data_IF_740149645319
#
_entry.id   IF_740149645319
#
_cell.length_a   1.000
_cell.length_b   1.000
_cell.length_c   1.000
_cell.angle_alpha   90.00
_cell.angle_beta   90.00
_cell.angle_gamma   90.00
#
_symmetry.space_group_name_H-M   'P 1'
#
loop_
_entity.id
_entity.type
_entity.pdbx_description
1 polymer ?
#
# COMPACT_ATOMS: atom_id res chain seq x y z
N UNK A 1 0.01 8.41 -22.31
CA UNK A 1 1.56 8.35 -22.58
C UNK A 1 1.45 7.43 -21.04
N UNK A 2 1.88 6.30 -20.85
CA UNK A 2 2.34 5.77 -19.99
C UNK A 2 2.89 6.21 -19.15
N UNK A 3 2.76 6.69 -17.60
CA UNK A 3 3.39 7.59 -16.51
C UNK A 3 4.55 6.57 -16.17
N UNK A 4 6.18 7.38 -16.78
CA UNK A 4 7.23 6.77 -16.42
C UNK A 4 7.31 6.05 -14.61
N UNK A 5 7.61 4.65 -14.51
CA UNK A 5 7.86 4.45 -13.46
C UNK A 5 8.49 5.35 -12.24
N UNK A 6 9.70 6.06 -12.89
CA UNK A 6 10.49 6.79 -11.92
C UNK A 6 9.53 8.09 -11.39
N UNK A 7 8.64 8.52 -12.36
CA UNK A 7 8.02 9.41 -11.72
C UNK A 7 6.87 8.98 -10.84
N UNK A 8 5.97 8.07 -11.04
CA UNK A 8 5.18 7.59 -10.18
C UNK A 8 5.89 7.43 -9.08
N UNK A 9 6.97 6.55 -9.00
CA UNK A 9 7.78 6.44 -7.56
C UNK A 9 7.67 7.28 -6.64
N UNK A 10 8.49 8.44 -7.33
CA UNK A 10 8.28 9.66 -6.82
C UNK A 10 7.24 10.46 -5.75
N UNK A 11 6.37 10.41 -6.94
CA UNK A 11 4.82 10.94 -6.58
C UNK A 11 4.43 10.16 -4.94
N UNK A 12 4.85 8.99 -5.43
CA UNK A 12 3.71 7.86 -4.84
C UNK A 12 4.84 8.26 -2.95
N UNK A 13 6.16 7.92 -3.21
CA UNK A 13 6.93 8.57 -1.76
C UNK A 13 6.70 9.58 -1.31
N UNK A 14 6.64 10.92 -2.14
CA UNK A 14 5.84 11.98 -1.87
C UNK A 14 4.97 12.21 -1.08
N UNK A 15 3.68 11.65 -1.25
CA UNK A 15 2.47 11.62 -0.70
C UNK A 15 2.52 10.95 0.64
N UNK A 16 3.68 9.76 1.13
CA UNK A 16 3.85 10.12 2.57
C UNK A 16 4.65 10.79 3.20
N UNK A 17 5.50 11.67 2.32
CA UNK A 17 6.07 12.47 3.08
C UNK A 17 5.56 13.64 3.52
N UNK A 18 4.13 14.14 2.62
CA UNK A 18 3.39 15.33 3.14
C UNK A 18 2.90 14.70 3.73
N UNK A 19 2.00 13.47 4.03
CA UNK A 19 1.36 12.80 5.08
C UNK A 19 2.05 12.92 6.47
N UNK A 20 3.62 12.78 6.59
CA UNK A 20 4.05 12.54 7.05
C UNK A 20 4.66 14.04 8.28
N UNK A 21 4.68 15.07 7.09
CA UNK A 21 5.01 16.60 7.06
C UNK A 21 3.74 16.98 7.88
N UNK A 22 2.22 16.37 7.51
CA UNK A 22 1.23 17.09 7.88
C UNK A 22 -0.39 15.85 7.67
N UNK A 23 -0.64 15.02 9.24
CA UNK A 23 -1.52 14.39 9.22
C UNK A 23 -2.86 14.64 9.50
N UNK A 24 -3.24 15.09 8.18
CA UNK A 24 -5.09 15.49 7.50
C UNK A 24 -5.05 14.08 7.41
N UNK A 25 -6.58 14.24 7.40
CA UNK A 25 -7.43 13.50 6.64
C UNK A 25 -7.44 13.75 4.85
N UNK A 26 -7.08 14.49 4.47
CA UNK A 26 -6.86 14.69 3.03
C UNK A 26 -5.39 14.38 2.26
N UNK A 27 -4.39 14.87 2.87
CA UNK A 27 -2.99 13.64 3.08
C UNK A 27 -3.27 12.40 3.05
N UNK A 28 -3.81 11.91 3.80
CA UNK A 28 -4.08 10.35 4.08
C UNK A 28 -5.09 9.92 2.92
N UNK A 29 -5.91 10.47 2.66
CA UNK A 29 -6.76 9.81 1.20
C UNK A 29 -5.41 10.26 0.17
N UNK A 30 -5.24 11.30 0.16
CA UNK A 30 -3.80 11.26 -0.55
C UNK A 30 -2.94 10.38 -1.39
N UNK A 31 -2.16 9.88 0.16
CA UNK A 31 -1.27 8.76 -0.15
C UNK A 31 -2.01 7.33 -0.24
N UNK A 32 -3.55 7.26 -0.36
CA UNK A 32 -4.41 6.25 -0.46
C UNK A 32 -4.62 5.83 -2.31
N UNK A 33 -4.69 7.19 -2.63
CA UNK A 33 -5.20 7.37 -4.17
C UNK A 33 -3.90 6.65 -4.49
N UNK A 34 -2.63 7.07 -4.18
CA UNK A 34 -1.40 6.93 -4.57
C UNK A 34 -0.87 4.91 -4.46
N UNK A 35 -1.77 4.79 -3.72
CA UNK A 35 -1.81 2.64 -3.91
C UNK A 35 -2.80 2.54 -4.18
N UNK A 36 -3.99 2.67 -4.43
CA UNK A 36 -4.73 2.50 -5.93
C UNK A 36 -4.17 2.99 -7.11
N UNK A 37 -3.62 3.94 -7.52
CA UNK A 37 -2.67 4.37 -8.62
C UNK A 37 -1.58 2.76 -8.85
N UNK A 38 -1.13 2.58 -7.65
CA UNK A 38 0.06 1.67 -7.82
C UNK A 38 -0.70 0.28 -8.11
N UNK A 39 -1.53 -0.18 -6.87
CA UNK A 39 -2.90 -1.48 -7.72
C UNK A 39 -3.09 -1.46 -9.14
N UNK A 40 -3.21 -0.40 -9.91
CA UNK A 40 -3.83 -0.15 -11.46
C UNK A 40 -2.41 -0.22 -12.20
N UNK A 41 -1.43 -0.18 -11.91
CA UNK A 41 -0.18 0.18 -12.31
C UNK A 41 0.32 -1.57 -12.69
N UNK A 42 0.19 -1.97 -11.16
CA UNK A 42 0.43 -3.87 -11.25
C UNK A 42 -0.66 -4.83 -11.97
N UNK A 43 -1.97 -3.98 -11.96
CA UNK A 43 -2.82 -4.81 -12.65
C UNK A 43 -2.80 -6.66 -12.03
N UNK A 44 -2.93 -6.72 -10.71
CA UNK A 44 -2.92 -7.83 -10.19
C UNK A 44 -4.64 -7.88 -9.70
N UNK A 45 -4.81 -9.05 -10.00
CA UNK A 45 -6.78 -9.21 -9.84
C UNK A 45 -7.30 -9.05 -8.30
N UNK A 46 -6.03 -9.74 -7.74
CA UNK A 46 -6.21 -9.71 -5.75
C UNK A 46 -6.43 -8.05 -5.66
N UNK A 47 -5.74 -7.84 -6.08
CA UNK A 47 -5.47 -6.40 -5.44
C UNK A 47 -6.76 -5.49 -5.96
N UNK A 48 -7.36 -5.59 -7.05
CA UNK A 48 -8.66 -5.02 -7.35
C UNK A 48 -9.76 -5.30 -6.35
N UNK A 49 -9.89 -5.90 -5.56
CA UNK A 49 -10.61 -6.19 -4.65
C UNK A 49 -10.27 -5.70 -3.49
N UNK A 50 -8.49 -5.33 -3.24
CA UNK A 50 -8.41 -4.31 -1.84
C UNK A 50 -8.79 -2.94 -2.52
N UNK A 51 -8.58 -2.46 -3.73
CA UNK A 51 -9.44 -1.18 -4.60
C UNK A 51 -10.51 -0.63 -3.81
N UNK A 52 -11.54 -1.35 -3.61
CA UNK A 52 -12.50 -1.40 -3.19
C UNK A 52 -12.98 -1.05 -2.03
N UNK A 53 -12.29 -2.08 -1.01
CA UNK A 53 -11.86 -1.85 0.55
C UNK A 53 -11.31 0.22 0.95
N UNK A 54 -10.23 -0.05 0.07
CA UNK A 54 -9.38 1.29 0.30
C UNK A 54 -10.25 2.58 -0.16
N UNK A 55 -11.21 2.48 -1.34
CA UNK A 55 -11.99 3.49 -1.95
C UNK A 55 -12.97 3.87 -0.36
N UNK A 56 -13.49 2.89 0.39
CA UNK A 56 -14.73 2.62 1.08
C UNK A 56 -13.92 3.39 2.23
N UNK A 57 -12.53 2.95 2.90
CA UNK A 57 -12.13 3.42 3.70
C UNK A 57 -11.86 4.89 3.32
N UNK A 58 -11.51 5.63 2.75
CA UNK A 58 -11.00 6.98 2.46
C UNK A 58 -12.47 7.80 2.11
N UNK A 59 -13.90 7.26 1.88
CA UNK A 59 -14.71 7.69 2.14
C UNK A 59 -15.17 8.09 3.48
N UNK A 60 -14.76 6.83 4.33
CA UNK A 60 -15.20 6.55 5.93
C UNK A 60 -14.23 7.47 6.12
N UNK A 61 -13.26 7.81 6.11
CA UNK A 61 -12.14 9.24 6.46
C UNK A 61 -12.94 10.17 5.69
N UNK A 62 -12.87 10.46 4.41
CA UNK A 62 -13.14 11.71 4.20
C UNK A 62 -12.05 12.56 3.78
N UNK A 63 -12.11 13.65 2.64
CA UNK A 63 -10.92 14.57 2.42
C UNK A 63 -11.44 16.08 3.46
N UNK A 64 -10.75 16.26 4.18
CA UNK A 64 -10.51 17.69 5.06
C UNK A 64 -9.42 17.84 5.64
N UNK A 65 -8.97 19.02 5.46
CA UNK A 65 -7.79 19.85 5.81
C UNK A 65 -7.65 19.53 7.57
N UNK A 66 -9.08 18.71 8.35
CA UNK A 66 -8.74 17.99 9.21
C UNK A 66 -7.81 17.54 9.84
N UNK A 67 -6.86 17.80 10.98
CA UNK A 67 -5.84 17.19 11.52
C UNK A 67 -6.35 15.42 11.93
N UNK A 68 -5.88 14.35 11.74
CA UNK A 68 -6.30 12.93 11.76
C UNK A 68 -6.41 12.58 13.43
N UNK A 69 -5.89 13.52 14.30
CA UNK A 69 -6.00 13.27 15.78
C UNK A 69 -6.93 13.92 16.81
N UNK A 70 -7.00 15.15 15.52
CA UNK A 70 -8.77 15.41 16.28
C UNK A 70 -9.73 15.29 15.32
N UNK A 71 -9.54 14.28 14.77
CA UNK A 71 -11.17 13.91 13.80
C UNK A 71 -11.19 12.02 14.54
N UNK A 72 -10.00 11.54 14.83
CA UNK A 72 -10.51 10.16 15.28
C UNK A 72 -11.49 10.40 16.33
N UNK A 73 -10.79 10.85 17.44
CA UNK A 73 -11.50 10.71 18.68
C UNK A 73 -13.22 11.17 18.75
N UNK A 74 -13.65 12.32 17.89
CA UNK A 74 -15.14 12.35 17.84
C UNK A 74 -15.46 11.36 16.28
N UNK A 75 -14.97 10.93 15.45
CA UNK A 75 -15.30 9.92 14.50
C UNK A 75 -14.84 8.46 14.79
N UNK A 76 -15.32 7.62 15.22
CA UNK A 76 -15.80 5.97 14.78
C UNK A 76 -15.32 5.55 13.79
N UNK A 77 -16.39 6.09 12.96
CA UNK A 77 -16.12 6.10 11.33
C UNK A 77 -14.91 6.23 10.49
N UNK A 78 -14.46 7.63 11.22
CA UNK A 78 -12.93 7.99 10.69
C UNK A 78 -11.52 7.71 11.17
N UNK A 79 -11.96 6.72 12.39
CA UNK A 79 -11.00 6.11 13.15
C UNK A 79 -11.09 4.64 12.60
N UNK A 80 -12.16 4.00 12.02
CA UNK A 80 -11.85 2.48 11.35
C UNK A 80 -11.47 2.96 10.07
N UNK A 81 -11.80 3.90 9.10
CA UNK A 81 -11.28 4.46 7.75
C UNK A 81 -9.70 4.36 8.04
N UNK A 82 -9.68 5.13 8.95
CA UNK A 82 -7.58 5.13 9.11
C UNK A 82 -6.79 3.88 9.76
N UNK A 83 -7.76 3.38 10.65
CA UNK A 83 -7.11 2.00 10.96
C UNK A 83 -6.76 1.28 10.00
N UNK A 84 -7.90 0.81 8.50
CA UNK A 84 -7.71 -0.01 7.72
C UNK A 84 -6.90 0.42 6.37
N UNK A 85 -6.90 2.08 6.32
CA UNK A 85 -5.95 2.45 5.81
C UNK A 85 -4.41 1.80 6.07
N UNK A 86 -3.85 2.47 7.13
CA UNK A 86 -3.15 1.99 7.76
C UNK A 86 -2.48 0.22 7.65
N UNK A 87 -3.46 -0.59 7.97
CA UNK A 87 -3.07 -1.78 7.04
C UNK A 87 -3.09 -1.98 6.00
N UNK A 88 -3.73 -1.07 5.28
CA UNK A 88 -2.82 -1.39 3.99
C UNK A 88 -1.66 -0.75 3.57
N UNK A 89 -1.66 0.18 4.05
CA UNK A 89 -0.20 1.00 3.52
C UNK A 89 0.80 -0.82 4.22
N UNK A 90 0.93 -0.92 5.48
CA UNK A 90 1.74 -1.73 6.30
C UNK A 90 2.06 -3.12 5.41
N UNK A 91 1.01 -3.54 4.37
CA UNK A 91 1.05 -4.61 3.49
C UNK A 91 1.39 -4.35 1.96
N UNK A 92 0.89 -3.28 1.73
CA UNK A 92 2.20 -2.26 0.07
C UNK A 92 3.02 -2.39 0.33
N UNK A 93 3.30 -1.50 1.90
CA UNK A 93 5.19 -1.38 1.38
C UNK A 93 5.89 -2.76 1.89
N UNK A 94 5.52 -3.68 2.59
CA UNK A 94 5.82 -4.73 2.89
C UNK A 94 6.25 -5.48 1.62
N UNK A 95 5.14 -5.57 0.57
CA UNK A 95 5.19 -6.10 -0.27
C UNK A 95 5.51 -5.34 -1.51
N UNK A 96 6.05 -4.24 -1.39
CA UNK A 96 6.79 -3.87 -2.50
C UNK A 96 8.42 -3.82 -1.81
N UNK A 97 8.62 -3.66 -0.94
CA UNK A 97 10.41 -4.36 -0.37
C UNK A 97 10.36 -5.46 -0.42
N UNK A 98 9.75 -6.35 -0.24
CA UNK A 98 10.18 -7.71 -0.65
C UNK A 98 10.52 -8.26 -2.35
N UNK A 99 9.67 -7.66 -2.93
CA UNK A 99 9.47 -8.07 -4.37
C UNK A 99 10.97 -7.39 -4.90
N UNK A 100 11.70 -6.20 -4.39
CA UNK A 100 13.42 -5.75 -5.06
C UNK A 100 14.01 -6.63 -3.79
N UNK A 101 13.86 -6.93 -2.81
CA UNK A 101 14.62 -7.61 -2.02
C UNK A 101 15.86 -9.03 -2.98
N UNK A 102 17.04 -8.97 -3.39
CA UNK A 102 17.70 -10.14 -3.88
C UNK A 102 17.58 -11.43 -2.88
N UNK A 103 17.33 -11.17 -1.46
CA UNK A 103 17.12 -12.28 -1.17
C UNK A 103 15.75 -13.15 -1.58
N UNK A 104 14.81 -12.82 -2.01
CA UNK A 104 13.55 -13.26 -2.38
C UNK A 104 13.38 -13.29 -4.47
N UNK A 105 15.01 -12.61 -4.92
CA UNK A 105 14.65 -13.06 -6.20
C UNK A 105 14.36 -14.15 -6.73
N UNK A 106 14.86 -15.37 -6.56
CA UNK A 106 14.01 -16.86 -6.61
C UNK A 106 12.30 -17.14 -6.53
N UNK A 107 11.83 -16.24 -5.78
CA UNK A 107 10.44 -16.43 -5.23
C UNK A 107 9.43 -16.06 -6.73
N UNK A 108 8.50 -16.55 -6.66
CA UNK A 108 7.31 -16.06 -7.96
C UNK A 108 7.04 -14.33 -6.44
N UNK A 109 5.83 -13.49 -7.42
CA UNK A 109 5.56 -12.40 -6.99
C UNK A 109 4.39 -13.15 -5.94
N UNK A 110 3.57 -14.51 -6.48
CA UNK A 110 2.68 -15.07 -5.87
C UNK A 110 2.85 -15.78 -4.00
N UNK A 111 4.36 -15.69 -4.17
CA UNK A 111 4.79 -16.50 -2.80
C UNK A 111 5.26 -15.47 -1.71
N UNK A 112 5.19 -14.08 -2.52
CA UNK A 112 5.98 -12.89 -2.35
C UNK A 112 5.09 -12.07 -1.52
N UNK A 113 3.61 -11.98 -2.56
CA UNK A 113 2.67 -11.61 -1.82
C UNK A 113 2.26 -12.17 -1.01
N UNK A 114 2.20 -13.47 -0.57
CA UNK A 114 1.43 -14.56 0.07
C UNK A 114 2.71 -13.90 1.79
N UNK A 115 3.86 -13.75 1.61
CA UNK A 115 4.78 -13.80 2.87
C UNK A 115 4.73 -12.08 3.43
N UNK A 116 4.03 -11.35 2.55
CA UNK A 116 3.69 -9.81 2.79
C UNK A 116 2.72 -9.27 3.52
N UNK A 117 1.56 -10.70 2.88
CA UNK A 117 0.20 -11.37 3.61
C UNK A 117 0.17 -11.95 5.14
N UNK A 118 1.16 -12.83 5.44
CA UNK A 118 1.49 -13.39 6.86
C UNK A 118 1.94 -12.57 7.75
N UNK A 119 2.91 -11.22 7.39
CA UNK A 119 3.40 -10.33 8.18
C UNK A 119 2.43 -9.66 8.33
N UNK A 120 1.29 -9.33 7.87
CA UNK A 120 0.90 -7.83 8.06
C UNK A 120 -0.70 -8.26 8.27
N UNK A 121 -1.30 -8.66 7.13
CA UNK A 121 -3.25 -8.38 7.20
C UNK A 121 -3.38 -9.26 7.63
N UNK A 122 -3.07 -10.65 7.80
CA UNK A 122 -3.51 -11.94 8.02
C UNK A 122 -4.12 -12.13 9.26
N UNK A 123 -3.49 -11.25 10.46
CA UNK A 123 -4.22 -11.38 11.60
C UNK A 123 -5.04 -10.38 12.13
N UNK A 124 -5.91 -9.72 11.06
CA UNK A 124 -7.04 -8.86 10.94
C UNK A 124 -8.12 -9.88 10.57
N UNK A 125 -8.04 -10.64 9.55
CA UNK A 125 -8.76 -11.30 8.71
C UNK A 125 -9.16 -12.38 8.68
N UNK A 126 -10.65 -13.17 8.83
CA UNK A 126 -10.80 -13.89 9.76
C UNK A 126 -10.79 -14.95 8.43
N UNK A 127 -11.14 -16.62 8.81
CA UNK A 127 -10.87 -17.39 7.86
C UNK A 127 -11.27 -17.23 6.39
N UNK A 128 -12.56 -16.90 6.26
CA UNK A 128 -12.95 -16.61 4.57
C UNK A 128 -12.48 -15.52 4.10
N UNK A 129 -11.96 -14.48 4.57
CA UNK A 129 -11.26 -13.59 4.16
C UNK A 129 -9.85 -14.15 3.45
N UNK A 130 -9.21 -14.65 4.65
CA UNK A 130 -7.80 -15.27 4.36
C UNK A 130 -7.99 -15.74 2.98
N UNK A 131 -8.75 -17.14 2.64
CA UNK A 131 -8.84 -17.44 1.95
C UNK A 131 -9.01 -17.23 0.16
N UNK A 132 -9.52 -16.37 0.24
CA UNK A 132 -9.90 -15.08 -0.75
C UNK A 132 -8.44 -14.61 -1.28
N UNK A 133 -7.82 -14.08 0.00
CA UNK A 133 -6.67 -13.53 -0.76
C UNK A 133 -5.49 -14.60 -0.85
N UNK A 134 -5.63 -15.67 0.11
CA UNK A 134 -4.89 -17.01 -0.61
C UNK A 134 -4.82 -17.62 -2.02
N UNK A 135 -6.24 -17.58 -2.46
CA UNK A 135 -6.88 -17.99 -3.97
C UNK A 135 -6.20 -16.57 -4.76
N UNK A 136 -6.14 -15.39 -4.69
CA UNK A 136 -5.98 -14.66 -5.31
C UNK A 136 -4.39 -13.94 -5.64
N UNK A 137 -3.84 -14.94 -4.26
CA UNK A 137 -1.93 -14.77 -4.61
C UNK A 137 -1.68 -15.84 -5.52
N UNK A 138 -2.29 -16.72 -5.81
CA UNK A 138 -2.29 -17.66 -7.15
C UNK A 138 -2.29 -16.99 -8.18
N UNK A 139 -3.27 -15.96 -8.44
CA UNK A 139 -3.26 -15.26 -9.85
C UNK A 139 -2.46 -14.17 -10.11
N UNK A 140 -0.88 -13.95 -9.07
CA UNK A 140 -0.34 -12.77 -9.89
C UNK A 140 0.67 -13.42 -10.77
N UNK A 141 1.08 -12.26 -11.76
CA UNK A 141 1.87 -13.08 -13.10
C UNK A 141 3.07 -13.21 -12.52
N UNK A 142 4.10 -13.72 -13.70
CA UNK A 142 5.30 -14.18 -13.29
C UNK A 142 6.05 -13.35 -12.70
N UNK A 143 7.24 -13.33 -12.34
CA UNK A 143 7.77 -12.43 -12.11
C UNK A 143 8.50 -11.32 -13.00
N UNK A 144 8.70 -11.71 -14.21
CA UNK A 144 9.23 -11.15 -15.64
C UNK A 144 8.11 -9.80 -15.99
N UNK A 145 6.79 -10.70 -16.07
CA UNK A 145 5.35 -9.59 -16.14
C UNK A 145 5.23 -8.60 -15.18
N UNK A 146 5.82 -9.25 -14.20
CA UNK A 146 5.22 -8.46 -13.30
C UNK A 146 6.25 -6.92 -12.99
N UNK A 147 7.46 -7.03 -13.33
CA UNK A 147 9.28 -6.44 -13.13
C UNK A 147 8.67 -5.34 -14.84
N UNK A 148 8.60 -6.22 -15.85
CA UNK A 148 7.70 -5.34 -16.70
C UNK A 148 6.50 -4.63 -16.68
N UNK A 149 5.77 -4.84 -15.66
CA UNK A 149 4.36 -3.79 -15.26
C UNK A 149 4.58 -2.71 -14.58
N UNK A 150 5.63 -2.78 -13.83
CA UNK A 150 6.62 -1.46 -12.80
C UNK A 150 7.23 -0.97 -13.61
N UNK A 151 7.25 -1.54 -15.47
CA UNK A 151 8.51 -0.34 -16.01
C UNK A 151 9.99 -0.65 -15.38
N UNK A 152 10.01 -1.57 -14.97
CA UNK A 152 11.28 -2.11 -13.84
C UNK A 152 12.65 -2.17 -15.65
N UNK A 153 12.99 -1.17 -15.34
CA UNK A 153 14.60 -1.23 -17.04
C UNK A 153 15.59 -1.40 -16.29
N UNK A 154 15.64 -1.51 -15.04
CA UNK A 154 16.70 -2.33 -13.88
C UNK A 154 16.45 -2.02 -12.59
N UNK A 155 16.70 -3.06 -12.08
CA UNK A 155 16.34 -3.18 -10.26
C UNK A 155 17.38 -2.27 -9.50
N UNK A 156 18.90 -1.93 -10.12
CA UNK A 156 19.54 -0.60 -9.44
C UNK A 156 18.74 0.93 -9.26
N UNK A 157 17.29 1.35 -10.14
CA UNK A 157 16.96 2.55 -10.41
C UNK A 157 15.91 2.24 -8.84
N UNK A 158 14.98 1.22 -9.25
CA UNK A 158 13.86 0.55 -8.24
C UNK A 158 14.11 0.52 -6.96
N UNK A 159 15.14 0.38 -7.00
CA UNK A 159 14.81 -0.50 -5.16
C UNK A 159 15.14 0.54 -4.11
N UNK A 160 16.33 1.95 -4.53
CA UNK A 160 16.04 2.97 -3.69
C UNK A 160 14.69 3.73 -3.47
N UNK A 161 13.91 3.69 -4.67
CA UNK A 161 12.71 4.48 -4.88
C UNK A 161 11.76 3.62 -3.75
N UNK A 162 11.82 2.50 -3.64
CA UNK A 162 10.84 1.48 -3.06
C UNK A 162 11.73 1.53 -1.65
N UNK A 163 12.66 1.69 -1.36
CA UNK A 163 12.94 1.65 0.02
C UNK A 163 13.00 3.00 0.26
N UNK A 164 12.63 4.49 -0.28
CA UNK A 164 12.19 5.32 0.19
C UNK A 164 11.01 5.38 0.19
N UNK A 165 10.14 4.72 -0.31
CA UNK A 165 8.37 4.98 -0.26
C UNK A 165 8.29 3.54 1.39
N UNK A 166 9.24 2.56 1.18
CA UNK A 166 8.95 1.96 2.45
C UNK A 166 9.09 2.29 3.65
N UNK A 167 10.37 3.71 3.40
CA UNK A 167 10.18 4.15 4.88
C UNK A 167 9.36 5.16 5.28
N UNK A 168 9.23 6.04 4.23
CA UNK A 168 8.19 7.04 4.52
C UNK A 168 6.50 6.61 4.63
N UNK A 169 6.31 5.24 4.72
CA UNK A 169 5.33 4.34 4.46
C UNK A 169 4.74 3.83 6.04
N UNK A 170 6.04 3.58 6.45
CA UNK A 170 6.22 2.54 7.77
C UNK A 170 5.94 3.62 8.82
N UNK A 171 6.54 5.17 8.43
CA UNK A 171 6.77 6.73 9.63
C UNK A 171 5.32 6.38 9.26
N UNK A 172 4.55 6.69 8.66
CA UNK A 172 3.13 7.10 8.32
C UNK A 172 2.08 6.07 9.23
N UNK A 173 2.69 5.08 8.93
CA UNK A 173 1.67 3.65 9.57
C UNK A 173 2.14 3.57 11.45
N UNK A 174 3.14 4.38 11.76
CA UNK A 174 3.21 4.25 12.92
C UNK A 174 2.70 5.62 13.67
N UNK A 175 2.43 6.48 12.78
CA UNK A 175 1.95 8.11 13.16
C UNK A 175 0.22 7.93 13.12
N UNK A 176 -0.16 7.18 12.31
CA UNK A 176 -1.64 6.77 11.80
C UNK A 176 -1.77 6.19 13.17
N UNK A 177 -1.65 5.19 13.36
CA UNK A 177 -1.71 4.10 14.92
C UNK A 177 -1.38 4.89 15.83
N UNK A 178 -0.68 5.95 16.26
CA UNK A 178 -0.36 6.38 17.40
C UNK A 178 -1.60 7.83 17.75
N UNK A 179 -2.71 8.07 16.46
CA UNK A 179 -3.48 8.72 16.44
C UNK A 179 -5.06 8.01 16.70
N UNK A 180 -4.96 6.61 17.23
CA UNK A 180 -5.78 5.60 16.67
C UNK A 180 -6.20 5.16 18.46
#
# INVERSE_FOLDING_TARGET
MSEDWETFAEELANAFVDLNNDMTCENLTRAAEKIVQLIDLLQIGILKLAKSDITNNMKKVGKSSELLENRIPSCRRAASGALWLGNTFEFIKELMFLIVDTKYADKSPGEIARLAYENTLKKYHNAATSCIFAAGFKTLPSREKFEQRLGIVSMDNVRPKIHRFHHEADRAVVRIRSSL
#
